data_IF_838790713320
#
_entry.id   IF_838790713320
#
_cell.length_a   1.000
_cell.length_b   1.000
_cell.length_c   1.000
_cell.angle_alpha   90.00
_cell.angle_beta   90.00
_cell.angle_gamma   90.00
#
_symmetry.space_group_name_H-M   'P 1'
#
loop_
_entity.id
_entity.type
_entity.pdbx_description
1 polymer ?
#
# COMPACT_ATOMS: atom_id res chain seq x y z
N UNK A 1 9.84 -7.12 12.73
CA UNK A 1 8.95 -6.49 12.49
C UNK A 1 9.56 -5.87 11.07
N UNK A 2 9.01 -5.98 10.12
CA UNK A 2 8.92 -5.90 8.49
C UNK A 2 9.10 -3.90 8.46
N UNK A 3 9.80 -3.42 7.60
CA UNK A 3 9.64 -1.98 7.39
C UNK A 3 10.29 -1.61 5.80
N UNK A 4 8.72 -1.16 5.26
CA UNK A 4 9.29 -0.98 3.33
C UNK A 4 9.85 0.68 3.34
N UNK A 5 10.71 0.99 3.01
CA UNK A 5 11.46 2.64 2.71
C UNK A 5 11.01 2.89 1.50
N UNK A 6 9.73 3.65 1.60
CA UNK A 6 8.96 4.45 0.25
C UNK A 6 10.14 5.99 0.07
N UNK A 7 10.33 5.66 -1.03
CA UNK A 7 10.94 7.26 -1.53
C UNK A 7 9.31 8.02 -2.23
N UNK A 8 9.11 8.97 -1.39
CA UNK A 8 7.51 9.55 -2.14
C UNK A 8 8.10 10.74 -2.35
N UNK A 9 7.58 11.68 -3.55
CA UNK A 9 7.98 12.68 -4.14
C UNK A 9 6.67 13.76 -3.53
N UNK A 10 6.95 14.55 -2.88
CA UNK A 10 6.27 15.62 -2.33
C UNK A 10 5.83 16.65 -3.40
N UNK A 11 4.95 17.46 -2.93
CA UNK A 11 4.76 18.92 -3.44
C UNK A 11 5.25 19.67 -4.01
N UNK A 12 6.71 19.64 -3.32
CA UNK A 12 7.99 20.57 -3.16
C UNK A 12 8.92 19.63 -4.60
N UNK A 13 8.55 18.95 -5.01
CA UNK A 13 9.57 17.71 -5.73
C UNK A 13 10.74 17.65 -4.58
N UNK A 14 10.86 17.17 -3.63
CA UNK A 14 11.65 16.88 -2.21
C UNK A 14 11.18 15.28 -2.65
N UNK A 15 12.24 15.04 -2.35
CA UNK A 15 12.07 13.04 -2.88
C UNK A 15 11.91 12.87 -0.63
N UNK A 16 10.92 12.80 -0.15
CA UNK A 16 10.88 11.99 1.17
C UNK A 16 10.74 10.58 1.27
N UNK A 17 11.99 9.53 2.11
CA UNK A 17 11.75 8.53 2.65
C UNK A 17 10.68 8.32 3.57
N UNK A 18 9.66 7.60 3.73
CA UNK A 18 8.71 6.81 4.66
C UNK A 18 8.69 5.70 4.60
N UNK A 19 9.16 4.92 5.75
CA UNK A 19 9.01 3.73 6.01
C UNK A 19 7.69 3.27 6.34
N UNK A 20 6.75 2.28 5.70
CA UNK A 20 6.00 1.72 5.81
C UNK A 20 6.26 0.86 6.74
N UNK A 21 5.27 0.80 7.82
CA UNK A 21 4.98 -0.39 8.77
C UNK A 21 3.15 -1.20 8.87
N UNK A 22 3.17 -2.16 9.40
CA UNK A 22 2.25 -3.02 9.88
C UNK A 22 1.28 -1.93 10.07
N UNK A 23 1.70 -0.78 11.31
CA UNK A 23 0.87 0.20 11.93
C UNK A 23 0.74 1.31 11.48
N UNK A 24 1.21 1.51 10.36
CA UNK A 24 1.13 2.71 9.45
C UNK A 24 -0.47 2.76 8.74
N UNK A 25 -0.53 4.19 8.60
CA UNK A 25 -2.14 4.26 8.44
C UNK A 25 -1.98 4.86 6.65
N UNK A 26 -1.84 4.04 5.76
CA UNK A 26 -1.61 4.10 4.29
C UNK A 26 -2.02 4.89 3.78
N UNK A 27 -3.56 5.09 3.61
CA UNK A 27 -4.49 6.12 3.05
C UNK A 27 -4.14 7.29 3.42
N UNK A 28 -3.79 7.63 4.76
CA UNK A 28 -3.50 8.98 5.21
C UNK A 28 -2.11 9.53 4.67
N UNK A 29 -1.32 8.30 4.02
CA UNK A 29 -0.10 8.59 3.90
C UNK A 29 0.16 9.14 2.38
N UNK A 30 -0.50 8.30 1.68
CA UNK A 30 -0.34 8.00 -0.12
C UNK A 30 -1.52 8.89 -0.37
N UNK A 31 -2.82 9.75 0.52
CA UNK A 31 -3.73 10.09 0.09
C UNK A 31 -3.25 11.29 -0.88
N UNK A 32 -3.64 11.19 -1.91
CA UNK A 32 -3.01 12.41 -3.42
C UNK A 32 -2.08 11.82 -4.11
N UNK A 33 -1.53 10.24 -3.46
CA UNK A 33 -0.61 9.65 -4.73
C UNK A 33 -0.75 8.09 -5.08
N UNK A 34 -1.77 7.98 -4.56
CA UNK A 34 -2.52 6.28 -4.83
C UNK A 34 -3.36 7.07 -5.82
N UNK A 35 -2.36 6.77 -7.24
CA UNK A 35 -3.03 7.08 -8.63
C UNK A 35 -4.46 6.47 -8.94
N UNK A 36 -4.45 5.45 -8.47
CA UNK A 36 -5.38 4.77 -9.17
C UNK A 36 -5.62 2.80 -8.20
N UNK A 37 -7.10 3.09 -8.31
CA UNK A 37 -7.76 1.52 -7.76
C UNK A 37 -7.36 0.59 -8.36
N UNK A 38 -7.18 -0.25 -7.52
CA UNK A 38 -6.29 -1.54 -8.61
C UNK A 38 -7.58 -2.20 -8.58
N UNK A 39 -7.88 -3.31 -9.79
CA UNK A 39 -8.30 -4.46 -9.70
C UNK A 39 -7.69 -5.64 -9.55
N UNK A 40 -7.92 -6.82 -8.01
CA UNK A 40 -7.31 -8.06 -8.29
C UNK A 40 -8.09 -9.10 -8.68
N UNK A 41 -7.56 -9.83 -9.65
CA UNK A 41 -8.22 -10.75 -10.05
C UNK A 41 -8.13 -11.80 -9.11
N UNK A 42 -8.89 -12.98 -8.94
CA UNK A 42 -9.09 -13.75 -8.07
C UNK A 42 -9.61 -15.52 -8.51
N UNK A 43 -8.53 -16.04 -8.64
CA UNK A 43 -9.21 -17.44 -9.24
C UNK A 43 -9.88 -17.98 -8.81
N UNK A 44 -9.78 -18.48 -7.13
CA UNK A 44 -10.27 -19.15 -6.14
C UNK A 44 -11.75 -18.45 -5.34
N UNK A 45 -13.10 -18.86 -5.33
CA UNK A 45 -13.79 -18.30 -4.60
C UNK A 45 -14.08 -18.22 -3.07
N UNK A 46 -14.10 -16.98 -2.66
CA UNK A 46 -13.71 -16.34 -1.39
C UNK A 46 -13.54 -16.81 -0.10
N UNK A 47 -11.66 -16.95 0.07
CA UNK A 47 -11.27 -16.97 1.43
C UNK A 47 -11.94 -15.37 1.21
N UNK A 48 -12.90 -15.06 2.16
CA UNK A 48 -13.09 -13.68 2.88
C UNK A 48 -11.56 -13.43 3.49
N UNK A 49 -10.59 -12.08 3.47
CA UNK A 49 -10.14 -11.91 3.70
C UNK A 49 -10.97 -11.43 5.70
N UNK A 50 -10.52 -12.34 6.66
CA UNK A 50 -11.15 -12.15 8.26
C UNK A 50 -11.34 -10.82 8.97
N UNK A 51 -10.77 -10.22 8.18
CA UNK A 51 -11.45 -8.32 8.60
C UNK A 51 -11.85 -7.34 7.52
N UNK A 52 -12.12 -8.22 6.67
CA UNK A 52 -13.85 -7.88 5.77
C UNK A 52 -12.98 -7.58 4.55
N UNK A 53 -13.83 -6.55 3.76
CA UNK A 53 -13.58 -6.15 2.60
C UNK A 53 -12.09 -5.19 2.36
N UNK A 54 -11.36 -5.37 1.29
CA UNK A 54 -10.01 -4.08 1.78
C UNK A 54 -10.31 -3.44 0.26
N UNK A 55 -9.42 -2.13 0.64
CA UNK A 55 -9.42 -1.45 -1.05
C UNK A 55 -7.93 -1.92 -1.30
N UNK A 56 -7.85 -1.74 -2.61
CA UNK A 56 -6.40 -2.03 -3.45
C UNK A 56 -6.34 -0.92 -3.90
N UNK A 57 -4.48 -0.52 -3.80
CA UNK A 57 -3.78 0.80 -4.58
C UNK A 57 -2.56 0.31 -5.24
N UNK A 58 -2.31 0.85 -6.11
CA UNK A 58 -0.78 0.71 -6.72
C UNK A 58 -0.09 1.66 -6.57
N UNK A 59 1.12 1.46 -5.98
CA UNK A 59 2.06 2.68 -6.36
C UNK A 59 3.73 2.39 -6.54
N UNK A 60 3.72 2.50 -7.58
CA UNK A 60 4.99 1.36 -8.42
C UNK A 60 4.64 0.00 -8.24
N UNK A 61 5.91 -0.47 -8.09
CA UNK A 61 5.67 -1.76 -8.17
C UNK A 61 5.37 -2.90 -6.74
N UNK A 62 4.43 -1.72 -6.32
CA UNK A 62 3.62 -2.42 -4.93
C UNK A 62 2.31 -1.78 -5.22
N UNK A 63 1.53 -3.01 -4.41
CA UNK A 63 -0.01 -2.88 -4.13
C UNK A 63 -0.69 -3.14 -2.74
N UNK A 64 -0.95 -2.05 -2.22
CA UNK A 64 -1.43 -1.85 -1.30
C UNK A 64 -2.93 -2.46 -0.72
N UNK A 65 -3.15 -3.40 0.06
CA UNK A 65 -4.39 -3.35 0.35
C UNK A 65 -4.99 -2.75 2.10
N UNK A 66 -5.32 -2.24 1.78
CA UNK A 66 -5.90 -1.03 3.35
C UNK A 66 -7.55 -1.53 3.81
N UNK A 67 -7.44 -1.93 5.28
CA UNK A 67 -9.10 -1.62 5.33
C UNK A 67 -9.51 -0.42 5.63
N UNK A 68 -10.79 -0.44 4.93
CA UNK A 68 -11.59 0.60 4.86
C UNK A 68 -11.40 1.63 6.03
N UNK A 69 -12.37 0.70 7.23
CA UNK A 69 -12.90 0.80 8.20
C UNK A 69 -12.07 1.54 9.45
N UNK A 70 -10.37 1.37 9.27
CA UNK A 70 -9.47 1.97 9.54
C UNK A 70 -8.16 2.16 8.94
N UNK A 71 -8.06 2.14 7.67
CA UNK A 71 -7.01 2.93 6.96
C UNK A 71 -5.54 2.60 7.54
N UNK A 72 -5.68 0.87 8.38
CA UNK A 72 -4.67 0.23 7.99
C UNK A 72 -4.19 -0.90 7.23
N UNK A 73 -3.26 -1.41 6.84
CA UNK A 73 -2.63 -2.71 6.17
C UNK A 73 -3.00 -3.77 6.09
N UNK A 74 -4.04 -4.43 5.30
CA UNK A 74 -4.27 -5.74 5.50
C UNK A 74 -3.44 -6.50 4.98
N UNK A 75 -2.72 -6.20 3.68
CA UNK A 75 -1.85 -6.88 2.91
C UNK A 75 -0.37 -5.69 2.20
N UNK A 76 0.55 -6.38 2.10
CA UNK A 76 1.49 -5.77 0.72
C UNK A 76 1.72 -6.53 -0.02
N UNK A 77 1.61 -6.23 -1.56
CA UNK A 77 2.61 -7.41 -2.74
C UNK A 77 3.63 -6.47 -2.80
N UNK A 78 4.95 -7.01 -3.04
CA UNK A 78 5.84 -6.70 -3.45
C UNK A 78 6.25 -6.75 -4.82
N UNK A 79 6.16 -6.53 -6.49
CA UNK A 79 6.97 -6.97 -7.26
C UNK A 79 8.47 -6.87 -7.66
N UNK A 80 8.52 -5.75 -7.03
CA UNK A 80 10.13 -5.65 -7.37
C UNK A 80 10.16 -4.60 -5.83
N UNK A 81 11.34 -4.72 -5.36
CA UNK A 81 11.80 -3.68 -4.08
C UNK A 81 12.25 -3.10 -4.49
N UNK A 82 12.61 -1.32 -4.23
CA UNK A 82 12.62 -0.21 -4.50
C UNK A 82 14.35 -0.41 -4.64
N UNK A 83 14.97 0.05 -6.02
CA UNK A 83 16.52 -0.08 -5.97
C UNK A 83 16.73 0.49 -4.75
N UNK A 84 18.02 -0.19 -4.05
CA UNK A 84 18.61 -0.12 -2.76
C UNK A 84 18.88 -0.41 -1.97
N UNK A 85 17.37 -2.03 -1.58
CA UNK A 85 17.88 -2.84 -0.33
C UNK A 85 18.57 -3.61 -0.32
#
# INVERSE_FOLDING_TARGET
MFEIPLKILTSDDEAKVVNITPFTKVQSLLSGLLNERVVIHRETPSRKNPFGTTNAFNYHDLIFEVLPQNGFLASVTIYSLPDGI
#
